data_IF_806168126834
#
_entry.id   IF_806168126834
#
_cell.length_a   1.000
_cell.length_b   1.000
_cell.length_c   1.000
_cell.angle_alpha   90.00
_cell.angle_beta   90.00
_cell.angle_gamma   90.00
#
_symmetry.space_group_name_H-M   'P 1'
#
loop_
_entity.id
_entity.type
_entity.pdbx_description
1 polymer ?
#
# COMPACT_ATOMS: atom_id res chain seq x y z
N UNK A 1 12.39 28.80 3.48
CA UNK A 1 11.76 29.12 4.67
C UNK A 1 11.27 27.72 5.75
N UNK A 2 12.59 27.83 6.97
CA UNK A 2 12.14 26.34 7.50
C UNK A 2 10.71 26.52 8.11
N UNK A 3 9.28 26.13 7.80
CA UNK A 3 8.61 26.05 8.32
C UNK A 3 9.12 24.85 9.32
N UNK A 4 8.38 25.00 10.69
CA UNK A 4 8.63 24.65 11.81
C UNK A 4 7.68 23.21 11.91
N UNK A 5 7.95 21.80 11.82
CA UNK A 5 6.77 20.62 12.09
C UNK A 5 5.82 20.66 13.21
N UNK A 6 4.39 20.74 12.80
CA UNK A 6 3.20 20.60 14.20
C UNK A 6 4.03 19.86 15.00
N UNK A 7 3.65 20.64 16.00
CA UNK A 7 3.44 20.06 17.53
C UNK A 7 2.36 18.85 18.00
N UNK A 8 2.54 18.08 18.95
CA UNK A 8 1.75 17.27 18.82
C UNK A 8 0.71 18.01 19.89
N UNK A 9 0.12 18.73 20.05
CA UNK A 9 -0.90 19.69 20.15
C UNK A 9 -1.70 19.73 18.92
N UNK A 10 -0.94 20.51 17.92
CA UNK A 10 -1.91 21.13 17.00
C UNK A 10 -2.31 19.67 15.89
N UNK A 11 -1.31 18.30 16.53
CA UNK A 11 -1.63 16.87 15.54
C UNK A 11 -2.84 16.80 16.18
N UNK A 12 -2.94 16.54 17.80
CA UNK A 12 -4.20 15.91 18.22
C UNK A 12 -5.28 16.94 17.76
N UNK A 13 -5.26 18.22 18.06
CA UNK A 13 -6.12 19.53 18.00
C UNK A 13 -6.66 18.94 15.99
N UNK A 14 -5.94 18.77 15.18
CA UNK A 14 -6.20 18.29 13.84
C UNK A 14 -7.00 17.16 13.88
N UNK A 15 -6.38 15.89 14.48
CA UNK A 15 -7.31 15.05 14.85
C UNK A 15 -8.67 15.00 15.24
N UNK A 16 -8.83 16.11 16.19
CA UNK A 16 -10.53 16.30 16.36
C UNK A 16 -11.52 16.62 15.62
N UNK A 17 -10.90 17.73 14.82
CA UNK A 17 -11.50 18.65 13.51
C UNK A 17 -11.09 17.49 12.16
N UNK A 18 -10.36 16.74 12.16
CA UNK A 18 -11.00 16.37 10.82
C UNK A 18 -10.51 14.70 11.04
N UNK A 19 -11.79 13.88 11.21
CA UNK A 19 -11.98 12.77 11.58
C UNK A 19 -11.23 11.58 10.55
N UNK A 20 -11.04 11.97 9.40
CA UNK A 20 -10.20 11.40 8.26
C UNK A 20 -8.17 11.37 8.65
N UNK A 21 -8.24 12.11 8.99
CA UNK A 21 -6.53 12.04 9.82
C UNK A 21 -6.75 11.06 10.71
N UNK A 22 -7.72 11.10 11.67
CA UNK A 22 -7.63 10.73 12.94
C UNK A 22 -7.66 9.20 13.06
N UNK A 23 -8.63 8.76 11.73
CA UNK A 23 -8.68 7.41 11.39
C UNK A 23 -7.26 6.80 10.65
N UNK A 24 -6.56 7.97 9.64
CA UNK A 24 -5.02 7.50 9.19
C UNK A 24 -4.04 7.18 10.05
N UNK A 25 -4.35 8.45 11.27
CA UNK A 25 -3.06 8.36 12.25
C UNK A 25 -2.97 7.27 13.01
N UNK A 26 -4.36 6.57 13.18
CA UNK A 26 -3.98 5.16 13.92
C UNK A 26 -3.08 4.27 13.10
N UNK A 27 -3.34 4.33 12.15
CA UNK A 27 -2.52 2.68 11.08
C UNK A 27 -3.25 1.94 11.13
N UNK A 28 -2.51 1.12 10.43
CA UNK A 28 -3.64 -0.11 9.28
C UNK A 28 -2.47 -1.73 9.11
N UNK A 29 -3.68 -2.80 9.62
CA UNK A 29 -2.50 -3.99 9.96
C UNK A 29 -0.95 -3.56 10.22
N UNK A 30 -0.11 -3.76 10.19
CA UNK A 30 1.65 -3.62 10.30
C UNK A 30 1.88 -2.15 10.54
N UNK A 31 1.01 -1.31 9.63
CA UNK A 31 1.40 0.55 9.23
C UNK A 31 1.02 1.03 11.18
N UNK A 32 2.22 1.81 11.33
CA UNK A 32 2.11 2.81 12.34
C UNK A 32 2.84 3.61 11.74
N UNK A 33 2.34 5.02 12.30
CA UNK A 33 2.49 6.24 11.98
C UNK A 33 3.04 6.67 13.10
N UNK A 34 4.40 6.86 13.06
CA UNK A 34 5.13 7.89 14.01
C UNK A 34 5.03 9.16 14.06
N UNK A 35 5.38 9.93 15.31
CA UNK A 35 4.85 11.41 15.23
C UNK A 35 5.34 12.17 13.93
N UNK A 36 6.74 11.92 13.89
CA UNK A 36 7.27 12.13 12.48
C UNK A 36 6.69 12.30 11.29
N UNK A 37 6.52 11.18 10.84
CA UNK A 37 5.25 10.83 9.77
C UNK A 37 3.79 11.68 9.89
N UNK A 38 3.39 11.77 10.96
CA UNK A 38 1.90 12.31 11.26
C UNK A 38 2.52 13.96 10.82
N UNK A 39 3.33 14.41 11.39
CA UNK A 39 3.69 15.78 10.92
C UNK A 39 4.06 16.12 9.44
N UNK A 40 4.93 14.97 8.84
CA UNK A 40 5.10 15.20 7.40
C UNK A 40 3.91 15.13 6.71
N UNK A 41 2.97 14.29 7.05
CA UNK A 41 1.98 14.03 5.77
C UNK A 41 0.73 15.42 6.64
N UNK A 42 0.35 15.95 7.55
CA UNK A 42 -0.06 17.17 7.84
C UNK A 42 0.35 17.82 6.78
N UNK A 43 1.71 18.38 7.19
CA UNK A 43 2.33 19.56 5.66
C UNK A 43 1.87 19.27 4.63
N UNK A 44 2.38 17.77 4.13
CA UNK A 44 1.78 17.25 2.39
C UNK A 44 0.56 17.59 2.26
N UNK A 45 -0.57 17.17 3.56
CA UNK A 45 -2.12 17.55 2.97
C UNK A 45 -2.51 18.65 2.79
N UNK A 46 -1.76 19.88 3.59
CA UNK A 46 -2.01 21.26 3.42
C UNK A 46 -1.16 21.47 2.12
N UNK A 47 -0.25 21.29 1.51
CA UNK A 47 0.29 21.27 0.58
C UNK A 47 -0.26 20.98 -0.73
N UNK A 48 -1.09 19.86 -0.79
CA UNK A 48 -0.99 19.29 -1.76
C UNK A 48 -2.67 20.37 -2.22
N UNK A 49 -3.78 20.45 -0.98
CA UNK A 49 -4.65 21.21 -1.41
C UNK A 49 -4.65 23.09 -1.82
N UNK A 50 -3.08 23.43 -1.24
CA UNK A 50 -2.89 24.50 -1.39
C UNK A 50 -2.31 24.56 -3.24
N UNK A 51 -2.10 23.41 -3.44
CA UNK A 51 -1.73 23.63 -4.77
C UNK A 51 -2.75 23.01 -5.87
N UNK A 52 -4.20 23.17 -5.24
CA UNK A 52 -5.28 22.34 -6.31
C UNK A 52 -5.13 21.01 -6.74
N UNK A 53 -4.21 20.44 -6.08
CA UNK A 53 -3.66 18.86 -6.29
C UNK A 53 -4.78 17.92 -5.93
N UNK A 54 -5.21 18.13 -4.24
CA UNK A 54 -6.03 17.30 -4.42
C UNK A 54 -7.63 18.39 -3.75
N UNK A 55 -8.55 18.20 -3.27
CA UNK A 55 -9.84 19.05 -3.58
C UNK A 55 -10.37 19.44 -2.20
N UNK A 56 -9.65 18.58 -1.06
CA UNK A 56 -9.67 18.82 0.44
C UNK A 56 -8.62 18.04 1.11
N UNK A 57 -8.36 18.15 2.74
CA UNK A 57 -7.82 17.17 3.40
C UNK A 57 -8.30 15.78 3.36
N UNK A 58 -9.78 15.65 3.45
CA UNK A 58 -10.35 14.67 3.93
C UNK A 58 -9.99 13.48 2.82
N UNK A 59 -9.89 14.46 1.25
CA UNK A 59 -9.69 13.44 0.56
C UNK A 59 -8.18 12.49 0.29
N UNK A 60 -7.05 13.81 0.90
CA UNK A 60 -5.73 13.55 0.81
C UNK A 60 -6.43 11.87 2.02
N UNK A 61 -5.77 12.42 3.27
CA UNK A 61 -6.48 11.18 4.39
C UNK A 61 -6.94 9.84 3.83
N UNK A 62 -8.54 10.05 2.81
CA UNK A 62 -8.29 8.90 2.82
C UNK A 62 -7.71 7.71 1.75
N UNK A 63 -7.22 8.71 0.83
CA UNK A 63 -6.40 8.31 0.19
C UNK A 63 -5.24 7.32 0.75
N UNK A 64 -4.48 7.89 1.37
CA UNK A 64 -3.44 7.59 2.34
C UNK A 64 -4.06 6.45 3.23
N UNK A 65 -5.49 6.17 3.60
CA UNK A 65 -5.68 4.77 4.29
C UNK A 65 -5.62 4.15 2.99
N UNK A 66 -6.22 4.36 2.09
CA UNK A 66 -5.80 3.06 1.29
C UNK A 66 -4.89 2.57 0.74
N UNK A 67 -3.66 3.61 0.75
CA UNK A 67 -2.41 2.97 0.63
C UNK A 67 -1.70 1.90 1.45
N UNK A 68 -2.38 2.27 2.82
CA UNK A 68 -1.88 1.50 4.26
C UNK A 68 -2.62 0.12 3.86
N UNK A 69 -4.06 0.27 3.92
CA UNK A 69 -4.41 -0.91 3.30
C UNK A 69 -4.03 -2.21 2.37
N UNK A 70 -3.66 -1.15 1.11
CA UNK A 70 -2.90 -1.31 -0.33
C UNK A 70 -1.91 -2.52 0.15
N UNK A 71 -1.28 -1.27 1.05
CA UNK A 71 0.59 -2.05 1.59
C UNK A 71 0.22 -3.37 2.39
N UNK A 72 -0.71 -3.01 3.41
CA UNK A 72 -1.22 -4.59 3.87
C UNK A 72 -1.29 -5.85 3.39
N UNK A 73 -2.23 -5.47 2.55
CA UNK A 73 -2.46 -6.59 1.94
C UNK A 73 -1.80 -6.94 0.49
N UNK A 74 -0.78 -6.09 0.28
CA UNK A 74 0.45 -6.43 -0.43
C UNK A 74 1.78 -7.31 0.12
N UNK A 75 1.67 -7.03 1.54
CA UNK A 75 2.82 -7.55 2.68
C UNK A 75 2.34 -9.20 2.47
N UNK A 76 1.15 -9.45 3.10
CA UNK A 76 0.60 -10.90 2.94
C UNK A 76 0.78 -11.41 1.43
N UNK A 77 0.07 -10.57 0.57
CA UNK A 77 0.37 -11.96 -0.70
C UNK A 77 1.73 -11.41 -1.02
N UNK A 78 2.51 -10.97 -1.23
CA UNK A 78 3.91 -11.35 -0.87
C UNK A 78 4.16 -12.60 -0.48
N UNK A 79 3.70 -12.93 0.53
CA UNK A 79 4.20 -13.81 1.19
C UNK A 79 3.53 -15.42 0.77
N UNK A 80 1.83 -15.26 0.18
CA UNK A 80 1.79 -16.07 0.16
C UNK A 80 1.79 -16.52 -1.64
N UNK A 81 2.56 -15.50 -2.50
CA UNK A 81 2.63 -15.73 -3.41
C UNK A 81 4.03 -16.41 -3.13
N UNK A 82 5.69 -16.48 -2.15
CA UNK A 82 6.24 -17.23 -1.87
C UNK A 82 5.87 -18.42 -1.08
N UNK A 83 5.17 -18.77 -0.09
CA UNK A 83 4.61 -19.97 0.13
C UNK A 83 3.57 -20.98 -0.19
N UNK A 84 2.06 -19.96 -0.43
CA UNK A 84 1.37 -20.67 -0.69
C UNK A 84 1.09 -21.66 -1.88
N UNK A 85 0.11 -22.58 -2.19
CA UNK A 85 -0.16 -23.17 -3.65
C UNK A 85 -1.39 -22.43 -3.68
N UNK A 86 -2.13 -22.07 -2.74
CA UNK A 86 -3.81 -22.02 -2.96
C UNK A 86 -4.24 -20.89 -1.71
N UNK A 87 -4.68 -19.94 -1.82
CA UNK A 87 -5.40 -19.20 -0.70
C UNK A 87 -6.85 -19.20 -0.91
N UNK A 88 -7.38 -18.68 -0.23
CA UNK A 88 -9.14 -18.63 0.55
C UNK A 88 -9.28 -17.46 0.76
N UNK A 89 -10.20 -16.64 -0.12
CA UNK A 89 -10.84 -15.02 0.68
C UNK A 89 -12.35 -15.38 0.91
N UNK A 90 -12.71 -16.70 1.52
CA UNK A 90 -13.69 -17.13 2.40
C UNK A 90 -13.46 -16.51 3.99
N UNK A 91 -11.97 -16.64 4.04
CA UNK A 91 -11.33 -16.40 5.80
C UNK A 91 -11.09 -18.28 5.84
N UNK A 92 -11.59 -19.10 5.42
CA UNK A 92 -11.01 -20.45 6.11
C UNK A 92 -9.57 -20.90 6.28
N UNK A 93 -9.25 -21.47 7.06
CA UNK A 93 -8.17 -22.16 7.04
C UNK A 93 -7.31 -22.60 6.30
N UNK A 94 -5.65 -22.56 5.73
CA UNK A 94 -5.26 -23.30 5.15
C UNK A 94 -4.53 -24.51 5.69
N UNK A 95 -4.23 -25.75 5.08
CA UNK A 95 -4.23 -26.88 5.50
C UNK A 95 -2.94 -26.90 4.89
N UNK A 96 -2.51 -27.76 5.59
CA UNK A 96 -0.30 -27.74 5.28
C UNK A 96 0.18 -28.52 3.87
N UNK A 97 -1.46 -28.76 2.82
CA UNK A 97 -1.27 -29.15 1.29
C UNK A 97 -1.50 -28.10 0.68
N UNK A 98 -1.54 -26.84 1.23
CA UNK A 98 -2.04 -25.61 0.47
C UNK A 98 -0.87 -24.48 0.50
N UNK A 99 0.60 -25.41 1.42
CA UNK A 99 1.84 -24.41 1.19
C UNK A 99 3.03 -25.27 0.31
N UNK A 100 3.86 -24.72 -0.27
CA UNK A 100 4.64 -24.98 -1.05
C UNK A 100 5.75 -25.94 -0.71
N UNK A 101 5.98 -27.23 -1.02
CA UNK A 101 6.58 -27.91 -0.60
C UNK A 101 8.48 -27.27 -0.91
N UNK A 102 8.43 -26.75 -1.63
CA UNK A 102 10.05 -26.18 -1.50
C UNK A 102 9.36 -24.64 -2.29
N UNK A 103 9.61 -23.65 -1.10
CA UNK A 103 9.32 -21.83 -1.30
C UNK A 103 10.51 -21.51 -2.63
N UNK A 104 9.58 -20.74 -3.26
CA UNK A 104 10.85 -19.99 -4.11
C UNK A 104 10.56 -18.67 -4.14
N UNK A 105 11.48 -17.58 -4.34
CA UNK A 105 11.52 -16.42 -4.19
C UNK A 105 12.33 -15.87 -3.24
N UNK A 106 12.11 -14.15 -2.79
CA UNK A 106 12.99 -13.67 -2.19
C UNK A 106 11.93 -12.53 -1.02
N UNK A 107 11.35 -13.70 -0.04
CA UNK A 107 10.22 -12.40 0.80
C UNK A 107 10.95 -11.72 1.58
N UNK A 108 11.82 -11.58 2.03
CA UNK A 108 12.36 -10.29 2.67
C UNK A 108 12.75 -8.81 2.05
N UNK A 109 13.51 -9.33 0.76
CA UNK A 109 14.01 -8.02 -0.48
C UNK A 109 12.30 -7.50 -0.87
N UNK A 110 11.09 -8.75 -1.29
CA UNK A 110 9.98 -8.46 -1.96
C UNK A 110 9.23 -7.48 -0.77
N UNK A 111 9.17 -8.05 0.58
CA UNK A 111 8.19 -7.50 2.13
C UNK A 111 8.93 -5.59 2.42
N UNK A 112 10.45 -5.80 1.62
CA UNK A 112 10.82 -4.65 1.60
C UNK A 112 10.56 -2.95 0.78
N UNK A 113 10.20 -3.64 -0.54
CA UNK A 113 9.61 -3.08 -1.80
C UNK A 113 8.23 -2.60 -1.70
N UNK A 114 7.46 -3.31 -0.94
CA UNK A 114 5.74 -3.34 -0.78
C UNK A 114 5.36 -2.18 -0.39
N UNK A 115 6.30 -1.48 0.79
CA UNK A 115 5.60 0.31 1.21
C UNK A 115 6.00 1.29 0.45
N UNK A 116 7.64 0.55 -0.31
CA UNK A 116 8.25 1.59 -1.97
C UNK A 116 7.44 2.00 -2.78
N UNK A 117 6.99 0.31 -3.33
CA UNK A 117 6.16 0.71 -4.11
C UNK A 117 4.33 1.24 -3.96
N UNK A 118 3.90 1.10 -3.38
CA UNK A 118 2.69 1.75 -2.41
C UNK A 118 2.89 3.06 -2.56
N UNK A 119 3.29 3.54 -2.03
CA UNK A 119 3.90 4.94 -1.95
C UNK A 119 4.09 6.17 -2.72
N UNK A 120 4.85 5.00 -3.96
CA UNK A 120 5.09 5.41 -5.56
C UNK A 120 3.74 5.53 -6.36
N UNK A 121 2.37 4.50 -5.75
CA UNK A 121 1.27 4.60 -6.44
C UNK A 121 0.72 5.59 -6.07
N UNK A 122 1.12 5.74 -4.81
CA UNK A 122 0.34 6.78 -3.85
C UNK A 122 0.24 7.86 -4.18
N UNK A 123 1.62 8.36 -4.39
CA UNK A 123 2.11 9.52 -4.39
C UNK A 123 1.73 9.95 -6.18
N UNK A 124 1.65 9.03 -7.41
CA UNK A 124 1.18 8.82 -8.30
C UNK A 124 -0.43 9.74 -8.39
N UNK A 125 -1.48 9.33 -7.55
CA UNK A 125 -2.43 9.41 -7.26
C UNK A 125 -2.88 10.60 -6.74
N UNK A 126 -1.62 10.97 -5.71
CA UNK A 126 -1.83 12.63 -5.00
C UNK A 126 -1.65 13.90 -5.93
N UNK A 127 -0.86 13.23 -6.76
CA UNK A 127 -0.53 14.35 -7.75
C UNK A 127 -1.32 14.58 -9.23
N UNK A 128 -1.82 13.87 -9.48
CA UNK A 128 -1.86 13.12 -10.39
C UNK A 128 -1.26 12.86 -11.63
N UNK A 129 0.18 12.95 -11.46
CA UNK A 129 1.29 12.51 -12.24
C UNK A 129 1.43 10.91 -12.16
N UNK A 130 1.75 10.40 -13.57
CA UNK A 130 2.29 9.16 -13.64
C UNK A 130 3.57 9.27 -14.01
N UNK A 131 4.64 8.83 -12.76
CA UNK A 131 5.58 8.78 -13.00
C UNK A 131 6.27 7.20 -13.45
N UNK A 132 7.62 7.02 -14.11
CA UNK A 132 8.45 5.59 -14.37
C UNK A 132 8.81 5.33 -12.51
N UNK A 133 8.69 3.75 -12.59
CA UNK A 133 9.06 2.99 -11.68
C UNK A 133 10.11 2.43 -12.25
N UNK A 134 11.63 1.86 -11.95
CA UNK A 134 12.69 1.26 -12.42
C UNK A 134 12.96 0.51 -10.89
N UNK A 135 12.99 -0.78 -10.81
CA UNK A 135 13.37 -1.95 -10.05
C UNK A 135 14.65 -2.92 -10.53
N UNK A 136 15.36 -1.87 -10.11
CA UNK A 136 17.20 -2.86 -10.45
C UNK A 136 17.09 -4.25 -9.64
N UNK A 137 16.22 -4.56 -8.67
CA UNK A 137 16.17 -6.38 -8.20
C UNK A 137 15.20 -7.22 -8.23
N UNK A 138 15.55 -8.25 -9.71
CA UNK A 138 14.36 -8.68 -10.08
C UNK A 138 14.14 -9.78 -9.38
N UNK A 139 14.80 -9.95 -8.24
CA UNK A 139 14.49 -10.94 -7.35
C UNK A 139 12.87 -10.32 -6.39
N UNK A 140 13.02 -9.23 -6.08
CA UNK A 140 11.50 -8.50 -5.41
C UNK A 140 10.16 -8.41 -5.94
N UNK A 141 10.17 -8.86 -7.76
CA UNK A 141 9.27 -9.12 -8.59
C UNK A 141 7.71 -9.33 -7.83
N UNK A 142 7.87 -9.98 -7.13
CA UNK A 142 6.72 -10.44 -6.16
C UNK A 142 5.87 -9.48 -5.44
N UNK A 143 6.75 -8.01 -5.21
CA UNK A 143 6.17 -6.74 -4.58
C UNK A 143 5.30 -5.81 -5.73
N UNK A 144 5.81 -5.96 -6.84
CA UNK A 144 5.08 -5.39 -7.85
C UNK A 144 3.93 -6.24 -8.46
N UNK A 145 4.02 -7.37 -8.69
CA UNK A 145 2.95 -8.23 -8.82
C UNK A 145 1.57 -8.38 -7.54
N UNK A 146 2.23 -8.29 -6.65
CA UNK A 146 1.38 -8.20 -5.98
C UNK A 146 0.22 -6.94 -5.40
N UNK A 147 1.03 -5.58 -5.65
CA UNK A 147 0.09 -4.26 -5.94
C UNK A 147 -0.19 -4.14 -7.27
N UNK A 148 0.33 -4.55 -7.87
CA UNK A 148 -0.69 -3.85 -9.56
C UNK A 148 -1.63 -5.42 -9.59
N UNK A 149 -1.75 -6.32 -9.17
CA UNK A 149 -3.07 -7.00 -8.71
C UNK A 149 -3.95 -6.34 -8.07
N UNK A 150 -3.66 -5.88 -6.92
CA UNK A 150 -4.36 -5.10 -5.68
C UNK A 150 -5.22 -3.82 -6.73
N UNK A 151 -4.38 -3.37 -7.34
CA UNK A 151 -4.81 -2.00 -8.07
C UNK A 151 -5.50 -2.03 -9.43
N UNK A 152 -5.75 -3.45 -9.63
CA UNK A 152 -5.95 -3.38 -11.28
C UNK A 152 -5.10 -3.11 -12.11
N UNK A 153 -3.65 -2.69 -11.69
CA UNK A 153 -2.75 -2.20 -12.90
C UNK A 153 -1.66 -3.14 -13.68
N UNK A 154 -2.73 -4.14 -14.36
CA UNK A 154 -2.26 -5.14 -14.51
C UNK A 154 -2.21 -4.68 -16.34
N UNK A 155 -1.17 -5.39 -17.00
CA UNK A 155 -1.15 -5.85 -18.27
C UNK A 155 -2.77 -6.09 -18.67
N UNK A 156 -2.94 -6.13 -20.42
CA UNK A 156 -3.91 -6.58 -20.49
C UNK A 156 -3.66 -8.56 -20.50
N UNK A 157 -2.77 -8.85 -20.89
CA UNK A 157 -2.67 -10.26 -20.87
C UNK A 157 -2.49 -10.79 -19.59
N UNK A 158 -2.00 -9.73 -18.43
CA UNK A 158 -1.54 -10.28 -17.37
C UNK A 158 -3.22 -10.06 -16.28
N UNK A 159 -3.74 -9.23 -16.79
CA UNK A 159 -5.43 -9.20 -16.23
C UNK A 159 -5.97 -10.00 -16.60
N UNK A 160 -6.34 -10.86 -18.35
CA UNK A 160 -6.77 -12.05 -18.61
C UNK A 160 -6.29 -13.59 -17.73
N UNK A 161 -5.11 -13.28 -17.31
CA UNK A 161 -4.51 -14.54 -16.86
C UNK A 161 -4.96 -14.31 -15.15
N UNK A 162 -4.51 -13.38 -14.40
CA UNK A 162 -4.45 -13.28 -13.05
C UNK A 162 -5.58 -12.46 -12.54
N UNK A 163 -6.58 -11.93 -12.87
CA UNK A 163 -8.09 -10.85 -12.77
C UNK A 163 -8.53 -11.71 -12.31
N UNK A 164 -9.87 -11.37 -11.44
CA UNK A 164 -11.04 -12.08 -11.41
C UNK A 164 -11.02 -12.52 -10.09
N UNK A 165 -10.13 -12.37 -8.51
CA UNK A 165 -10.53 -12.75 -7.25
C UNK A 165 -9.77 -13.85 -6.76
N UNK A 166 -10.49 -14.72 -6.24
CA UNK A 166 -9.52 -15.90 -5.29
C UNK A 166 -8.13 -16.64 -6.48
N UNK A 167 -9.64 -17.18 -7.74
CA UNK A 167 -9.28 -17.93 -9.03
C UNK A 167 -8.06 -17.51 -9.61
N UNK A 168 -8.10 -15.89 -9.56
CA UNK A 168 -6.97 -15.09 -10.35
C UNK A 168 -5.48 -14.90 -9.94
N UNK A 169 -5.75 -15.12 -8.54
CA UNK A 169 -4.68 -14.76 -7.10
C UNK A 169 -3.95 -16.48 -7.40
N UNK A 170 -4.86 -17.29 -7.09
CA UNK A 170 -4.65 -18.60 -7.34
C UNK A 170 -3.65 -19.25 -8.49
N UNK A 171 -3.40 -18.51 -9.42
CA UNK A 171 -3.13 -18.98 -10.91
C UNK A 171 -1.73 -17.78 -10.90
N UNK A 172 -1.47 -16.85 -9.99
CA UNK A 172 -0.42 -16.23 -9.70
C UNK A 172 0.86 -17.03 -8.62
N UNK A 173 0.39 -17.54 -7.76
CA UNK A 173 0.74 -18.80 -6.78
C UNK A 173 1.39 -19.62 -7.58
#
# INVERSE_FOLDING_TARGET
MNQLLPSLDELDHHAEIQPEFARWRTGYGPFEHALETQAAVFRLAHQLVQAELQPDLASVYRLLQAIDRIGSAGLWLVVLITYARRVRLDGSELSVEDFKAAPEGHTGGSLNMVPAYAGYLGLNALTGSTRAWLMGQGHCVAAIEALNLLTDNLHPEQKQAYGGGEAGINRLL
#
